data_IF_454108288007
#
_entry.id   IF_454108288007
#
_cell.length_a   1.000
_cell.length_b   1.000
_cell.length_c   1.000
_cell.angle_alpha   90.00
_cell.angle_beta   90.00
_cell.angle_gamma   90.00
#
_symmetry.space_group_name_H-M   'P 1'
#
loop_
_entity.id
_entity.type
_entity.pdbx_description
1 polymer ?
#
# COMPACT_ATOMS: atom_id res chain seq x y z
N UNK A 1 26.00 -0.59 -6.60
CA UNK A 1 24.79 -1.23 -6.69
C UNK A 1 24.02 -0.92 -7.61
N UNK A 2 24.45 -2.28 -8.30
CA UNK A 2 23.32 -2.24 -9.58
C UNK A 2 21.70 -2.66 -9.80
N UNK A 3 21.37 -1.97 -10.75
CA UNK A 3 19.77 -1.87 -11.03
C UNK A 3 19.57 -2.65 -12.24
N UNK A 4 20.19 -3.81 -12.42
CA UNK A 4 20.27 -4.86 -13.75
C UNK A 4 18.77 -5.47 -13.49
N UNK A 5 18.27 -5.77 -12.02
CA UNK A 5 17.34 -6.73 -12.02
C UNK A 5 16.01 -5.82 -11.96
N UNK A 6 16.38 -4.50 -12.13
CA UNK A 6 14.90 -3.40 -12.63
C UNK A 6 14.24 -3.79 -13.95
N UNK A 7 13.07 -4.45 -13.94
CA UNK A 7 12.30 -4.84 -15.04
C UNK A 7 11.05 -4.03 -15.98
N UNK A 8 10.32 -4.46 -16.40
CA UNK A 8 9.10 -3.29 -16.86
C UNK A 8 7.61 -3.67 -15.81
N UNK A 9 8.30 -4.86 -15.23
CA UNK A 9 6.75 -4.92 -14.07
C UNK A 9 7.01 -4.92 -12.68
N UNK A 10 8.12 -4.71 -12.65
CA UNK A 10 8.96 -4.01 -11.29
C UNK A 10 8.63 -2.27 -11.26
N UNK A 11 8.99 -1.77 -12.32
CA UNK A 11 8.78 -0.54 -12.68
C UNK A 11 7.54 -0.22 -12.37
N UNK A 12 6.61 -1.24 -13.65
CA UNK A 12 5.12 -0.59 -13.04
C UNK A 12 4.63 -0.88 -12.01
N UNK A 13 5.41 -1.88 -11.07
CA UNK A 13 4.64 -1.52 -9.82
C UNK A 13 5.16 -0.72 -8.61
N UNK A 14 6.40 -0.37 -8.95
CA UNK A 14 6.81 0.77 -7.96
C UNK A 14 6.57 2.12 -8.48
N UNK A 15 5.76 2.56 -9.44
CA UNK A 15 5.37 3.70 -10.27
C UNK A 15 3.36 3.82 -9.38
N UNK A 16 2.70 2.27 -9.75
CA UNK A 16 1.60 2.27 -9.33
C UNK A 16 1.26 1.83 -7.58
N UNK A 17 2.35 1.57 -6.77
CA UNK A 17 2.14 1.51 -5.49
C UNK A 17 2.67 3.34 -4.78
N UNK A 18 3.47 3.54 -5.72
CA UNK A 18 3.45 5.06 -4.69
C UNK A 18 2.44 6.11 -4.54
N UNK A 19 1.29 6.25 -5.81
CA UNK A 19 -0.04 6.86 -5.63
C UNK A 19 -0.78 6.24 -4.66
N UNK A 20 -0.74 4.77 -4.57
CA UNK A 20 -1.88 4.29 -3.40
C UNK A 20 -1.30 4.18 -2.09
N UNK A 21 -0.21 4.46 -1.62
CA UNK A 21 0.77 4.61 -0.42
C UNK A 21 0.40 5.57 -0.39
N UNK A 22 0.16 7.04 -0.89
CA UNK A 22 0.53 7.95 -0.89
C UNK A 22 -1.21 8.49 -0.25
N UNK A 23 -2.44 7.73 -0.46
CA UNK A 23 -3.47 7.95 -0.44
C UNK A 23 -3.85 6.93 0.95
N UNK A 24 -2.93 5.73 0.88
CA UNK A 24 -3.24 5.11 2.60
C UNK A 24 -2.39 6.26 3.46
N UNK A 25 -1.46 6.69 3.63
CA UNK A 25 -0.75 7.46 4.41
C UNK A 25 -1.87 8.82 4.28
N UNK A 26 -2.66 9.14 3.64
CA UNK A 26 -3.71 10.15 4.15
C UNK A 26 -4.35 9.71 4.33
N UNK A 27 -4.91 8.63 4.25
CA UNK A 27 -6.59 7.24 4.89
C UNK A 27 -5.70 7.60 6.70
N UNK A 28 -4.68 7.14 7.03
CA UNK A 28 -3.96 6.74 8.56
C UNK A 28 -3.79 8.04 8.91
N UNK A 29 -3.89 9.34 8.22
CA UNK A 29 -3.48 9.98 9.15
C UNK A 29 -4.35 11.14 9.16
N UNK A 30 -5.89 11.31 9.02
CA UNK A 30 -6.61 11.43 9.26
C UNK A 30 -7.94 12.08 7.86
N UNK A 31 -7.75 11.53 6.76
CA UNK A 31 -8.50 11.52 5.64
C UNK A 31 -9.06 13.44 5.14
N UNK A 32 -9.87 14.02 6.18
CA UNK A 32 -9.96 15.37 5.61
C UNK A 32 -10.14 16.13 6.74
N UNK A 33 -9.66 15.90 7.28
CA UNK A 33 -9.62 16.64 8.85
C UNK A 33 -7.66 17.35 8.93
N UNK A 34 -7.45 18.43 9.40
CA UNK A 34 -5.90 18.85 9.60
C UNK A 34 -4.95 17.82 9.84
N UNK A 35 -4.84 17.17 9.01
CA UNK A 35 -3.45 16.13 9.27
C UNK A 35 -2.68 16.65 9.76
N UNK A 36 -1.60 16.00 10.63
CA UNK A 36 -0.14 16.82 10.58
C UNK A 36 0.38 16.30 9.58
N UNK A 37 0.90 16.75 8.67
CA UNK A 37 1.80 16.78 7.78
C UNK A 37 3.11 15.95 8.05
N UNK A 38 3.90 15.83 9.51
CA UNK A 38 4.87 15.22 9.84
C UNK A 38 4.15 14.10 10.03
N UNK A 39 3.02 13.83 10.47
CA UNK A 39 2.59 12.25 10.60
C UNK A 39 1.99 11.71 9.12
N UNK A 40 1.65 12.37 8.37
CA UNK A 40 1.25 12.20 6.58
C UNK A 40 3.10 11.35 6.07
N UNK A 41 3.76 12.21 6.29
CA UNK A 41 5.06 11.86 5.81
C UNK A 41 5.76 10.87 6.62
N UNK A 42 5.89 10.62 7.92
CA UNK A 42 6.10 9.60 8.72
C UNK A 42 5.35 8.51 8.11
N UNK A 43 4.37 8.00 8.04
CA UNK A 43 3.64 6.93 7.49
C UNK A 43 3.49 6.67 6.04
N UNK A 44 4.08 7.98 5.21
CA UNK A 44 4.23 7.60 3.72
C UNK A 44 5.63 6.86 3.68
N UNK A 45 6.72 7.34 4.25
CA UNK A 45 8.01 7.31 4.36
C UNK A 45 8.40 6.21 4.94
N UNK A 46 7.20 4.93 6.00
CA UNK A 46 7.39 3.78 6.73
C UNK A 46 6.79 2.90 5.39
N UNK A 47 5.81 3.45 4.90
CA UNK A 47 4.67 2.69 3.72
C UNK A 47 5.67 2.13 2.84
N UNK A 48 6.80 3.45 2.25
CA UNK A 48 7.44 2.86 1.17
C UNK A 48 8.48 2.07 1.26
N UNK A 49 9.09 1.99 2.40
CA UNK A 49 9.98 0.91 3.05
C UNK A 49 10.34 0.06 1.95
N UNK A 50 9.39 -1.01 2.44
CA UNK A 50 9.45 -2.03 1.20
C UNK A 50 9.44 -1.99 -0.40
N UNK A 51 9.28 -0.97 -0.67
CA UNK A 51 9.23 -0.62 -2.18
C UNK A 51 10.81 -0.19 -1.99
N UNK A 52 11.16 0.31 -1.17
CA UNK A 52 13.38 0.94 -1.22
C UNK A 52 13.92 -0.59 -0.94
N UNK A 53 13.56 -2.05 -0.51
CA UNK A 53 14.13 -2.89 -0.41
C UNK A 53 13.98 -3.61 -1.84
N UNK A 54 12.60 -3.79 -2.26
CA UNK A 54 12.85 -4.35 -3.76
C UNK A 54 13.37 -3.77 -4.88
N UNK A 55 13.62 -2.32 -4.73
CA UNK A 55 14.72 -1.72 -5.67
C UNK A 55 16.16 -1.99 -5.62
N UNK A 56 16.53 -1.95 -4.13
CA UNK A 56 18.22 -2.50 -3.78
C UNK A 56 17.91 -3.86 -3.81
N UNK A 57 17.41 -4.50 -4.02
CA UNK A 57 17.03 -6.03 -4.41
C UNK A 57 17.63 -6.39 -2.98
N UNK A 58 17.42 -6.12 -1.97
CA UNK A 58 17.87 -6.29 -0.49
C UNK A 58 17.43 -7.84 0.05
N UNK A 59 17.99 -8.47 0.70
CA UNK A 59 17.74 -10.02 1.45
C UNK A 59 16.07 -9.95 1.47
N UNK A 60 15.68 -10.65 1.39
CA UNK A 60 13.92 -10.73 2.53
C UNK A 60 12.75 -9.34 1.48
N UNK A 61 13.50 -8.90 0.64
CA UNK A 61 12.91 -7.84 -0.13
C UNK A 61 10.92 -8.35 -0.30
N UNK A 62 11.18 -9.34 -0.80
CA UNK A 62 9.88 -10.08 -1.57
C UNK A 62 8.75 -9.90 -0.22
N UNK A 63 9.29 -10.73 0.79
CA UNK A 63 8.32 -11.29 1.98
C UNK A 63 7.82 -9.73 2.78
N UNK A 64 9.17 -8.97 2.82
CA UNK A 64 8.72 -7.36 3.42
C UNK A 64 7.98 -6.66 2.17
N UNK A 65 7.25 -7.17 1.17
CA UNK A 65 6.72 -6.09 0.61
C UNK A 65 5.40 -6.67 0.26
N UNK A 66 5.37 -8.13 0.46
CA UNK A 66 4.32 -8.63 0.62
C UNK A 66 3.11 -8.36 2.05
N UNK A 67 4.27 -8.67 3.01
CA UNK A 67 3.76 -8.18 3.77
C UNK A 67 3.46 -6.54 4.21
N UNK A 68 3.94 -5.85 3.54
CA UNK A 68 3.92 -4.58 3.86
C UNK A 68 2.55 -4.46 3.08
N UNK A 69 2.56 -4.56 2.18
CA UNK A 69 0.97 -4.44 1.31
C UNK A 69 0.09 -5.19 1.89
N UNK A 70 -0.11 -5.95 3.00
CA UNK A 70 -1.45 -6.86 3.32
C UNK A 70 -1.20 -5.73 4.90
N UNK A 71 -0.34 -5.08 5.12
CA UNK A 71 -0.28 -4.27 6.47
C UNK A 71 -1.23 -3.21 5.70
N UNK A 72 -0.51 -2.07 5.13
CA UNK A 72 -1.13 -1.27 4.57
C UNK A 72 -2.55 -1.43 4.01
N UNK A 73 -3.06 -2.74 3.74
CA UNK A 73 -4.49 -2.66 3.11
C UNK A 73 -5.61 -2.66 4.50
N UNK A 74 -5.24 -3.96 5.24
CA UNK A 74 -5.53 -4.05 6.21
C UNK A 74 -5.72 -2.68 7.49
N UNK A 75 -4.79 -1.82 7.33
CA UNK A 75 -4.92 -1.01 8.28
C UNK A 75 -6.06 0.41 7.59
N UNK A 76 -6.00 0.36 6.44
CA UNK A 76 -6.56 1.35 5.53
C UNK A 76 -8.24 0.44 5.49
N UNK A 77 -8.63 -0.56 5.64
CA UNK A 77 -9.88 -1.44 5.69
C UNK A 77 -10.32 -1.34 7.24
N UNK A 78 -9.77 -1.37 8.22
CA UNK A 78 -9.64 -1.24 9.97
C UNK A 78 -10.14 0.16 9.71
N UNK A 79 -9.17 0.95 9.09
CA UNK A 79 -9.34 2.56 8.90
C UNK A 79 -10.75 3.31 8.69
N UNK A 80 -11.17 2.33 7.25
CA UNK A 80 -12.71 2.18 7.00
C UNK A 80 -13.58 1.48 7.77
N UNK A 81 -13.75 0.88 8.06
CA UNK A 81 -14.51 0.16 9.13
C UNK A 81 -14.29 0.77 10.37
N UNK A 82 -13.77 1.35 10.85
CA UNK A 82 -13.83 2.66 12.75
C UNK A 82 -14.61 3.59 11.61
N UNK A 83 -14.09 4.19 10.77
CA UNK A 83 -15.51 5.21 10.09
C UNK A 83 -16.94 4.68 10.18
N UNK A 84 -17.20 3.55 9.61
CA UNK A 84 -18.52 2.75 9.31
C UNK A 84 -18.90 2.94 10.64
N UNK A 85 -18.40 2.65 11.89
CA UNK A 85 -18.91 2.22 13.59
C UNK A 85 -19.33 3.67 14.49
N UNK A 86 -18.03 4.22 14.04
CA UNK A 86 -17.98 5.34 14.78
C UNK A 86 -17.93 6.96 14.22
N UNK A 87 -17.99 6.77 13.27
CA UNK A 87 -18.17 8.51 12.71
C UNK A 87 -19.20 9.35 12.55
N UNK A 88 -19.53 10.37 13.34
CA UNK A 88 -20.62 10.81 13.40
C UNK A 88 -21.49 11.05 12.45
N UNK A 89 -23.03 11.01 12.52
CA UNK A 89 -24.00 10.76 11.54
C UNK A 89 -23.95 11.55 10.04
N UNK A 90 -23.50 13.23 10.70
CA UNK A 90 -23.18 14.44 9.76
C UNK A 90 -22.25 14.22 8.91
N UNK A 91 -21.00 13.26 9.20
CA UNK A 91 -19.50 13.23 8.60
C UNK A 91 -19.82 12.22 7.33
N UNK A 92 -21.07 11.02 7.47
CA UNK A 92 -21.47 9.79 6.62
C UNK A 92 -22.06 10.30 5.56
N UNK A 93 -21.63 11.28 4.33
CA UNK A 93 -22.24 12.34 3.81
C UNK A 93 -21.78 10.91 2.49
N UNK A 94 -23.14 10.62 1.78
CA UNK A 94 -22.93 9.59 0.58
C UNK A 94 -21.45 9.60 -0.29
N UNK A 95 -20.64 10.77 -0.49
CA UNK A 95 -19.50 11.17 -1.13
C UNK A 95 -18.36 10.04 -0.42
N UNK A 96 -18.23 10.61 1.01
CA UNK A 96 -17.90 9.99 2.51
C UNK A 96 -17.92 8.47 2.42
N UNK A 97 -19.08 7.90 2.51
CA UNK A 97 -19.35 6.46 2.28
C UNK A 97 -18.66 5.56 0.83
N UNK A 98 -18.90 6.65 -0.18
CA UNK A 98 -18.34 5.87 -1.48
C UNK A 98 -16.89 5.96 -1.59
N UNK A 99 -16.34 6.80 -1.27
CA UNK A 99 -14.51 6.98 -1.22
C UNK A 99 -14.29 6.09 0.03
N UNK A 100 -14.78 5.52 1.21
CA UNK A 100 -14.34 4.77 2.24
C UNK A 100 -14.85 3.71 1.49
N UNK A 101 -15.62 3.03 1.11
CA UNK A 101 -16.09 1.78 0.13
C UNK A 101 -14.77 1.67 -0.78
N UNK A 102 -15.09 2.19 -1.51
CA UNK A 102 -14.06 2.30 -3.02
C UNK A 102 -12.53 1.75 -2.33
N UNK A 103 -11.87 2.76 -1.43
CA UNK A 103 -10.80 2.65 -0.80
C UNK A 103 -10.46 1.23 -0.46
N UNK A 104 -11.25 0.43 0.50
CA UNK A 104 -11.03 -0.31 1.48
C UNK A 104 -10.96 -1.82 0.34
N UNK A 105 -11.98 -1.32 -0.70
CA UNK A 105 -11.98 -2.58 -1.98
C UNK A 105 -10.56 -2.49 -2.50
N UNK A 106 -10.52 -0.89 -3.11
CA UNK A 106 -8.83 -1.34 -3.90
C UNK A 106 -8.13 -1.37 -3.42
N UNK A 107 -7.87 -1.24 -1.97
CA UNK A 107 -6.53 -1.50 -1.51
C UNK A 107 -6.34 -2.96 -1.07
N UNK A 108 -7.72 -3.67 -0.89
CA UNK A 108 -7.70 -5.36 -0.86
C UNK A 108 -6.88 -5.61 -2.33
N UNK A 109 -7.89 -4.96 -3.32
CA UNK A 109 -7.85 -5.79 -4.41
C UNK A 109 -6.36 -5.74 -4.90
N UNK A 110 -5.24 -4.07 -4.65
CA UNK A 110 -4.12 -4.13 -4.99
C UNK A 110 -3.51 -5.05 -4.00
N UNK A 111 -3.60 -5.40 -2.87
CA UNK A 111 -2.52 -5.82 -1.98
C UNK A 111 -2.65 -7.47 -2.90
N UNK A 112 -3.99 -8.26 -2.86
CA UNK A 112 -4.22 -8.88 -3.44
C UNK A 112 -3.61 -9.75 -4.88
N UNK A 113 -3.88 -8.48 -5.82
CA UNK A 113 -3.75 -8.95 -7.45
C UNK A 113 -1.73 -9.12 -6.81
N UNK A 114 -1.32 -7.95 -6.20
CA UNK A 114 0.23 -7.65 -6.52
C UNK A 114 0.80 -9.17 -4.97
N UNK A 115 0.34 -9.43 -4.35
CA UNK A 115 0.51 -10.87 -2.89
C UNK A 115 1.00 -11.69 -3.95
N UNK A 116 -0.22 -12.25 -4.78
CA UNK A 116 -0.08 -13.19 -5.89
C UNK A 116 0.73 -13.23 -6.67
N UNK A 117 0.88 -11.92 -7.83
CA UNK A 117 1.99 -12.07 -8.64
C UNK A 117 3.41 -12.16 -7.93
N UNK A 118 3.56 -11.48 -6.92
CA UNK A 118 4.85 -11.96 -6.15
C UNK A 118 5.18 -13.54 -6.14
N UNK A 119 3.95 -14.15 -5.63
CA UNK A 119 4.19 -15.51 -4.74
C UNK A 119 4.35 -16.65 -5.90
N UNK A 120 3.35 -16.11 -7.10
CA UNK A 120 3.36 -17.14 -8.03
C UNK A 120 4.29 -17.25 -9.89
N UNK A 121 4.90 -15.73 -9.60
CA UNK A 121 5.51 -15.21 -11.01
C UNK A 121 7.13 -16.06 -11.01
N UNK A 122 7.28 -16.75 -12.09
CA UNK A 122 8.34 -17.36 -12.58
C UNK A 122 9.45 -16.13 -12.32
N UNK A 123 8.68 -15.17 -13.13
CA UNK A 123 9.78 -13.99 -13.67
C UNK A 123 10.26 -13.08 -12.12
N UNK A 124 9.12 -13.23 -11.25
CA UNK A 124 9.67 -12.38 -9.70
C UNK A 124 10.68 -13.73 -9.04
N UNK A 125 10.21 -15.02 -9.39
CA UNK A 125 11.42 -15.63 -8.61
C UNK A 125 12.67 -15.69 -9.34
N UNK A 126 12.86 -15.72 -10.59
CA UNK A 126 14.20 -15.42 -11.04
C UNK A 126 15.01 -14.16 -10.69
N UNK A 127 14.36 -13.23 -10.49
CA UNK A 127 14.83 -12.02 -9.99
C UNK A 127 15.81 -12.01 -8.68
N UNK A 128 14.47 -12.47 -7.82
CA UNK A 128 14.82 -12.20 -6.64
C UNK A 128 14.77 -13.66 -5.68
N UNK A 129 14.65 -14.80 -5.94
CA UNK A 129 14.41 -15.81 -5.19
C UNK A 129 12.66 -16.24 -5.00
N UNK A 130 12.92 -17.44 -4.99
CA UNK A 130 11.70 -17.98 -4.57
C UNK A 130 11.31 -16.97 -3.27
N UNK A 131 10.42 -16.85 -2.36
CA UNK A 131 9.89 -15.31 -2.19
C UNK A 131 10.15 -16.55 -0.05
#
# INVERSE_FOLDING_TARGET
>A
MTFDHLNGWLVLYLIGSLPVLAFHSAGLAGWFFDYPMPLFLGILITLTIPLWLLLFNVAQALAWNIAGLWTGALLLFARVAWGWFYADADRLTSDAVLTLAGSGVGAIAWATLWAAFFMLSEQVARTFGAP
#
